data_IF_106065836681
#
_entry.id   IF_106065836681
#
_cell.length_a   1.000
_cell.length_b   1.000
_cell.length_c   1.000
_cell.angle_alpha   90.00
_cell.angle_beta   90.00
_cell.angle_gamma   90.00
#
_symmetry.space_group_name_H-M   'P 1'
#
loop_
_entity.id
_entity.type
_entity.pdbx_description
1 polymer ?
#
# COMPACT_ATOMS: atom_id res chain seq x y z
N UNK A 1 -39.57 -27.39 -36.74
CA UNK A 1 -37.84 -27.77 -36.79
C UNK A 1 -36.61 -26.66 -37.20
N UNK A 2 -36.66 -26.27 -36.70
CA UNK A 2 -35.62 -24.70 -36.56
C UNK A 2 -34.43 -25.10 -36.83
N UNK A 3 -33.91 -25.42 -37.97
CA UNK A 3 -32.28 -25.58 -38.22
C UNK A 3 -31.15 -24.54 -37.80
N UNK A 4 -30.27 -24.85 -37.44
CA UNK A 4 -29.20 -24.23 -36.47
C UNK A 4 -28.85 -22.58 -37.33
N UNK A 5 -29.85 -21.94 -37.58
CA UNK A 5 -29.36 -20.18 -37.49
C UNK A 5 -28.15 -19.69 -37.08
N UNK A 6 -27.42 -19.22 -36.92
CA UNK A 6 -26.90 -18.34 -36.59
C UNK A 6 -27.90 -16.96 -36.05
N UNK A 7 -28.52 -16.95 -34.93
CA UNK A 7 -29.21 -15.76 -34.57
C UNK A 7 -28.85 -14.78 -34.32
N UNK A 8 -29.13 -13.63 -35.28
CA UNK A 8 -28.58 -12.40 -35.14
C UNK A 8 -29.09 -11.35 -33.31
N UNK A 9 -28.45 -10.97 -33.38
CA UNK A 9 -28.97 -9.83 -31.87
C UNK A 9 -30.12 -9.43 -31.78
N UNK A 10 -30.63 -8.81 -32.85
CA UNK A 10 -32.61 -8.46 -32.45
C UNK A 10 -33.05 -9.75 -32.68
N UNK A 11 -32.86 -10.71 -33.05
CA UNK A 11 -33.88 -11.54 -33.23
C UNK A 11 -33.49 -12.18 -31.82
N UNK A 12 -32.58 -12.49 -30.96
CA UNK A 12 -32.10 -12.39 -29.82
C UNK A 12 -33.15 -12.15 -28.48
N UNK A 13 -32.55 -10.50 -28.97
CA UNK A 13 -33.71 -9.66 -28.18
C UNK A 13 -35.04 -10.15 -28.16
N UNK A 14 -35.52 -10.10 -29.51
CA UNK A 14 -37.15 -10.57 -29.38
C UNK A 14 -37.66 -11.57 -28.81
N UNK A 15 -36.89 -12.72 -29.06
CA UNK A 15 -36.95 -14.28 -28.36
C UNK A 15 -36.75 -13.79 -26.90
N UNK A 16 -35.82 -13.41 -26.28
CA UNK A 16 -36.19 -13.36 -25.07
C UNK A 16 -37.36 -12.18 -24.40
N UNK A 17 -38.11 -10.68 -25.52
CA UNK A 17 -39.18 -10.01 -25.12
C UNK A 17 -39.94 -11.36 -25.18
N UNK A 18 -40.37 -12.12 -26.14
CA UNK A 18 -41.50 -13.03 -25.91
C UNK A 18 -41.66 -13.86 -25.08
N UNK A 19 -40.35 -14.57 -24.65
CA UNK A 19 -40.21 -15.30 -23.56
C UNK A 19 -40.69 -15.00 -22.33
N UNK A 20 -40.48 -13.65 -22.13
CA UNK A 20 -40.30 -12.71 -20.96
C UNK A 20 -42.36 -12.23 -21.05
N UNK A 21 -42.42 -12.08 -21.76
CA UNK A 21 -44.23 -11.84 -22.07
C UNK A 21 -44.82 -13.04 -21.68
N UNK A 22 -44.85 -14.13 -22.33
CA UNK A 22 -45.13 -15.77 -22.32
C UNK A 22 -44.98 -15.98 -20.80
N UNK A 23 -43.98 -15.68 -20.61
CA UNK A 23 -43.37 -16.51 -19.33
C UNK A 23 -42.81 -17.67 -19.13
N UNK A 24 -42.72 -18.73 -20.77
CA UNK A 24 -41.95 -19.93 -20.87
C UNK A 24 -41.31 -19.95 -22.24
N UNK A 25 -40.36 -21.34 -21.77
CA UNK A 25 -39.04 -21.23 -22.45
C UNK A 25 -39.20 -22.30 -23.57
N UNK A 26 -40.16 -23.01 -23.49
CA UNK A 26 -40.39 -24.30 -24.12
C UNK A 26 -39.84 -24.60 -25.54
N UNK A 27 -40.80 -23.34 -25.87
CA UNK A 27 -40.58 -23.29 -27.95
C UNK A 27 -39.15 -22.88 -28.05
N UNK A 28 -37.90 -22.32 -26.98
CA UNK A 28 -36.73 -22.69 -27.38
C UNK A 28 -35.71 -23.35 -26.88
N UNK A 29 -36.17 -24.62 -26.28
CA UNK A 29 -35.23 -26.21 -25.67
C UNK A 29 -34.48 -26.81 -26.77
N UNK A 30 -34.81 -26.48 -27.76
CA UNK A 30 -33.81 -26.74 -29.01
C UNK A 30 -33.10 -25.46 -29.53
N UNK A 31 -32.78 -24.64 -29.41
CA UNK A 31 -32.17 -23.49 -29.86
C UNK A 31 -30.99 -23.17 -29.46
N UNK A 32 -29.77 -23.77 -29.86
CA UNK A 32 -28.82 -23.98 -29.48
C UNK A 32 -28.21 -22.44 -29.03
N UNK A 33 -28.34 -21.37 -29.71
CA UNK A 33 -28.12 -19.78 -29.46
C UNK A 33 -28.57 -19.41 -28.14
N UNK A 34 -30.01 -19.60 -27.53
CA UNK A 34 -30.79 -19.85 -26.63
C UNK A 34 -29.80 -20.64 -25.37
N UNK A 35 -30.24 -22.22 -25.55
CA UNK A 35 -29.54 -22.71 -24.51
C UNK A 35 -28.30 -22.24 -24.03
N UNK A 36 -27.20 -22.36 -24.99
CA UNK A 36 -25.60 -22.13 -24.74
C UNK A 36 -25.38 -20.71 -24.67
N UNK A 37 -26.36 -19.82 -24.35
CA UNK A 37 -26.50 -18.50 -23.66
C UNK A 37 -24.93 -17.55 -24.49
N UNK A 38 -25.09 -17.68 -26.09
CA UNK A 38 -23.98 -17.05 -26.71
C UNK A 38 -24.34 -15.88 -27.32
N UNK A 39 -25.30 -15.15 -26.33
CA UNK A 39 -25.30 -13.84 -25.94
C UNK A 39 -24.86 -13.01 -25.05
N UNK A 40 -23.16 -12.74 -24.77
CA UNK A 40 -23.06 -12.07 -23.49
C UNK A 40 -22.65 -10.35 -23.93
N UNK A 41 -23.70 -9.65 -23.04
CA UNK A 41 -24.05 -8.19 -23.06
C UNK A 41 -22.45 -7.82 -22.74
N UNK A 42 -22.05 -8.86 -21.94
CA UNK A 42 -20.86 -8.38 -20.99
C UNK A 42 -19.40 -7.41 -21.63
N UNK A 43 -19.27 -7.71 -22.89
CA UNK A 43 -18.10 -7.23 -23.97
C UNK A 43 -18.15 -5.84 -24.36
N UNK A 44 -19.21 -5.67 -24.64
CA UNK A 44 -19.60 -4.52 -25.65
C UNK A 44 -20.12 -3.41 -24.97
N UNK A 45 -20.14 -2.17 -23.86
CA UNK A 45 -21.07 -1.78 -23.62
C UNK A 45 -20.18 -0.07 -24.09
N UNK A 46 -18.82 -0.71 -24.74
CA UNK A 46 -18.13 0.75 -25.15
C UNK A 46 -18.10 0.84 -26.67
N UNK A 47 -18.63 0.10 -27.36
CA UNK A 47 -18.79 0.07 -28.40
C UNK A 47 -20.19 -0.75 -29.07
N UNK A 48 -20.49 0.45 -29.97
CA UNK A 48 -22.26 0.38 -30.87
C UNK A 48 -23.55 -0.46 -30.20
N UNK A 49 -22.93 -1.29 -29.07
CA UNK A 49 -24.27 -2.04 -28.85
C UNK A 49 -25.27 -1.54 -27.74
N UNK A 50 -24.89 -0.42 -27.53
CA UNK A 50 -25.84 0.76 -26.79
C UNK A 50 -27.51 0.70 -27.23
N UNK A 51 -26.89 0.54 -28.59
CA UNK A 51 -28.34 0.81 -29.94
C UNK A 51 -29.26 0.10 -30.29
N UNK A 52 -29.04 -1.22 -29.53
CA UNK A 52 -30.10 -2.53 -29.83
C UNK A 52 -30.59 -3.01 -28.86
N UNK A 53 -30.39 -2.36 -27.41
CA UNK A 53 -31.12 -2.51 -26.35
C UNK A 53 -32.30 -1.86 -26.09
N UNK A 54 -33.87 -2.58 -26.20
CA UNK A 54 -34.84 -1.79 -25.94
C UNK A 54 -34.84 -0.59 -25.47
N UNK A 55 -35.34 0.85 -25.75
CA UNK A 55 -35.35 1.64 -25.17
C UNK A 55 -36.74 2.15 -24.05
N UNK A 56 -37.44 1.79 -24.44
CA UNK A 56 -38.98 1.65 -23.34
C UNK A 56 -38.90 0.60 -22.62
N UNK A 57 -39.81 1.07 -21.09
CA UNK A 57 -39.11 0.65 -19.97
C UNK A 57 -39.99 -1.19 -19.88
N UNK A 58 -41.19 -0.40 -20.92
CA UNK A 58 -42.21 -2.53 -20.58
C UNK A 58 -41.23 -3.37 -21.32
N UNK A 59 -40.22 -2.84 -22.91
CA UNK A 59 -39.75 -4.08 -23.20
C UNK A 59 -38.64 -4.19 -22.74
N UNK A 60 -37.57 -3.33 -21.69
CA UNK A 60 -36.96 -3.67 -21.01
C UNK A 60 -36.77 -4.77 -19.53
N UNK A 61 -38.59 -4.95 -19.38
CA UNK A 61 -38.87 -5.49 -18.51
C UNK A 61 -39.36 -7.03 -19.07
N UNK A 62 -39.33 -6.85 -19.98
CA UNK A 62 -39.80 -8.09 -21.26
C UNK A 62 -38.23 -8.79 -21.15
N UNK A 63 -38.02 -8.27 -22.03
CA UNK A 63 -35.75 -9.07 -21.81
C UNK A 63 -35.79 -9.31 -20.76
N UNK A 64 -35.37 -8.45 -19.96
CA UNK A 64 -35.21 -8.73 -18.22
C UNK A 64 -35.82 -10.25 -18.09
N UNK A 65 -37.18 -10.20 -17.66
CA UNK A 65 -38.00 -11.47 -17.60
C UNK A 65 -37.33 -12.62 -18.64
N UNK A 66 -37.39 -12.44 -19.77
CA UNK A 66 -36.63 -13.72 -20.46
C UNK A 66 -35.25 -13.97 -20.50
N UNK A 67 -34.33 -13.43 -19.87
CA UNK A 67 -32.98 -13.58 -19.34
C UNK A 67 -33.47 -14.55 -18.30
N UNK A 68 -34.14 -13.71 -17.48
CA UNK A 68 -34.38 -14.65 -16.27
C UNK A 68 -34.64 -15.99 -16.12
N UNK A 69 -35.59 -16.30 -16.82
CA UNK A 69 -36.44 -17.55 -17.37
C UNK A 69 -35.24 -18.44 -17.66
N UNK A 70 -34.77 -18.04 -19.05
CA UNK A 70 -33.68 -18.70 -19.82
C UNK A 70 -32.75 -19.40 -18.44
N UNK A 71 -31.78 -17.95 -17.58
CA UNK A 71 -30.95 -18.50 -16.35
C UNK A 71 -31.63 -19.72 -15.99
N UNK A 72 -33.26 -19.32 -15.02
CA UNK A 72 -33.49 -20.74 -14.57
C UNK A 72 -33.63 -21.77 -15.72
N UNK A 73 -33.96 -21.52 -16.80
CA UNK A 73 -34.63 -22.83 -17.19
C UNK A 73 -33.40 -23.92 -18.04
N UNK A 74 -32.79 -23.19 -18.42
CA UNK A 74 -31.06 -23.73 -18.89
C UNK A 74 -29.91 -23.44 -18.32
N UNK A 75 -30.08 -23.16 -17.43
CA UNK A 75 -28.88 -23.63 -16.23
C UNK A 75 -28.16 -22.70 -16.53
N UNK A 76 -28.20 -21.08 -17.24
CA UNK A 76 -26.75 -20.53 -17.67
C UNK A 76 -26.07 -19.92 -15.87
N UNK A 77 -25.12 -19.74 -16.47
CA UNK A 77 -23.87 -19.42 -15.24
C UNK A 77 -23.20 -18.15 -15.82
N UNK A 78 -24.02 -17.02 -15.62
CA UNK A 78 -23.72 -16.03 -15.87
C UNK A 78 -22.57 -14.84 -14.87
N UNK A 79 -22.48 -15.58 -14.08
CA UNK A 79 -21.92 -15.06 -12.24
C UNK A 79 -22.62 -13.45 -12.54
N UNK A 80 -21.35 -12.86 -11.66
CA UNK A 80 -21.69 -11.09 -11.19
C UNK A 80 -21.80 -10.04 -12.04
N UNK A 81 -22.03 -10.25 -13.38
CA UNK A 81 -21.78 -9.70 -14.28
C UNK A 81 -23.08 -10.04 -15.20
N UNK A 82 -23.96 -11.39 -14.85
CA UNK A 82 -24.83 -11.61 -15.88
C UNK A 82 -25.82 -10.54 -17.20
N UNK A 83 -25.97 -10.73 -18.05
CA UNK A 83 -26.88 -9.85 -18.64
C UNK A 83 -28.07 -9.23 -18.19
N UNK A 84 -28.53 -10.01 -17.42
CA UNK A 84 -29.72 -9.95 -16.64
C UNK A 84 -29.65 -8.81 -15.42
N UNK A 85 -28.73 -8.94 -14.94
CA UNK A 85 -27.88 -7.94 -13.92
C UNK A 85 -27.83 -6.85 -14.34
N UNK A 86 -27.22 -6.24 -15.68
CA UNK A 86 -27.20 -5.10 -16.45
C UNK A 86 -28.58 -4.34 -16.91
N UNK A 87 -29.10 -5.33 -17.68
CA UNK A 87 -30.56 -4.97 -17.69
C UNK A 87 -31.54 -4.10 -16.50
N UNK A 88 -31.33 -5.22 -15.14
CA UNK A 88 -31.58 -5.00 -13.98
C UNK A 88 -31.12 -3.39 -13.53
N UNK A 89 -30.08 -2.73 -13.58
CA UNK A 89 -29.71 -1.40 -13.60
C UNK A 89 -30.24 -0.65 -14.52
N UNK A 90 -30.37 -1.12 -15.68
CA UNK A 90 -30.95 0.15 -16.47
C UNK A 90 -32.25 0.20 -16.25
N UNK A 91 -33.38 -0.67 -15.65
CA UNK A 91 -34.53 -0.49 -15.65
C UNK A 91 -34.75 0.44 -14.01
N UNK A 92 -33.88 -0.20 -13.31
CA UNK A 92 -33.94 0.70 -11.85
C UNK A 92 -33.59 2.28 -12.44
N UNK A 93 -32.74 2.50 -13.32
CA UNK A 93 -32.29 3.91 -13.77
C UNK A 93 -33.42 5.03 -14.36
N UNK A 94 -34.35 3.70 -15.08
CA UNK A 94 -35.00 4.97 -15.87
C UNK A 94 -36.85 4.43 -15.25
N UNK A 95 -36.57 4.06 -14.08
CA UNK A 95 -37.67 3.75 -12.65
C UNK A 95 -37.95 5.33 -12.06
N UNK A 96 -38.12 6.29 -12.30
CA UNK A 96 -38.16 7.38 -11.75
C UNK A 96 -39.70 7.87 -11.53
N UNK A 97 -40.98 7.58 -11.85
CA UNK A 97 -41.78 7.96 -11.32
C UNK A 97 -42.44 6.91 -10.18
N UNK A 98 -43.41 7.50 -9.45
CA UNK A 98 -43.87 6.57 -8.40
C UNK A 98 -44.80 5.12 -9.14
N UNK A 99 -45.49 5.23 -10.04
CA UNK A 99 -45.84 3.97 -10.65
C UNK A 99 -44.51 3.03 -10.93
N UNK A 100 -43.41 3.65 -11.67
CA UNK A 100 -42.52 2.85 -11.99
C UNK A 100 -41.49 2.20 -11.40
N UNK A 101 -41.51 3.17 -9.99
CA UNK A 101 -41.12 2.08 -8.52
C UNK A 101 -41.88 1.59 -7.96
N UNK A 102 -43.14 1.27 -8.23
CA UNK A 102 -43.83 0.40 -7.69
C UNK A 102 -43.89 -0.87 -8.43
N UNK A 103 -43.74 -0.36 -10.12
CA UNK A 103 -43.60 -2.00 -10.91
C UNK A 103 -42.39 -2.44 -10.64
N UNK A 104 -41.46 -1.57 -10.50
CA UNK A 104 -39.80 -1.88 -9.78
C UNK A 104 -40.06 -2.77 -9.23
N UNK A 105 -40.71 -2.76 -7.77
CA UNK A 105 -40.46 -3.59 -6.19
C UNK A 105 -41.63 -4.93 -7.25
N UNK A 106 -42.68 -5.06 -7.76
CA UNK A 106 -42.97 -6.12 -7.79
C UNK A 106 -42.18 -6.42 -9.18
N UNK A 107 -41.58 -6.34 -10.10
CA UNK A 107 -40.35 -7.14 -11.05
C UNK A 107 -39.31 -7.49 -9.75
N UNK A 108 -38.97 -6.63 -8.63
CA UNK A 108 -38.09 -7.76 -8.11
C UNK A 108 -38.66 -8.94 -7.56
N UNK A 109 -39.66 -8.55 -6.37
CA UNK A 109 -40.63 -9.79 -6.13
C UNK A 109 -40.79 -10.59 -7.05
N UNK A 110 -41.28 -10.47 -8.52
CA UNK A 110 -41.18 -11.68 -9.30
C UNK A 110 -39.59 -12.22 -9.55
N UNK A 111 -38.91 -11.57 -9.50
CA UNK A 111 -37.64 -12.28 -10.05
C UNK A 111 -37.20 -13.14 -8.72
N UNK A 112 -37.39 -12.69 -7.81
CA UNK A 112 -37.05 -13.60 -6.28
C UNK A 112 -37.66 -14.60 -6.57
N UNK A 113 -38.64 -14.84 -7.24
CA UNK A 113 -39.65 -16.47 -7.49
C UNK A 113 -39.59 -17.26 -8.36
N UNK A 114 -38.51 -16.35 -9.97
CA UNK A 114 -38.43 -17.05 -10.50
C UNK A 114 -36.80 -16.79 -11.64
N UNK A 115 -35.82 -16.34 -10.66
CA UNK A 115 -34.38 -16.99 -10.71
C UNK A 115 -33.42 -18.00 -10.46
N UNK A 116 -33.14 -18.47 -11.54
CA UNK A 116 -31.96 -19.62 -11.59
C UNK A 116 -31.21 -19.68 -10.15
N UNK A 117 -30.30 -20.50 -10.16
CA UNK A 117 -29.04 -20.87 -9.10
C UNK A 117 -28.16 -19.59 -8.81
N UNK A 118 -27.92 -18.50 -9.92
CA UNK A 118 -27.30 -17.62 -9.40
C UNK A 118 -27.45 -16.88 -8.53
N UNK A 119 -26.43 -16.66 -7.85
CA UNK A 119 -26.22 -16.27 -6.53
C UNK A 119 -26.44 -14.74 -7.02
N UNK A 120 -25.48 -14.39 -7.57
CA UNK A 120 -25.46 -12.75 -8.28
C UNK A 120 -26.72 -11.78 -8.64
N UNK A 121 -27.83 -12.89 -9.35
CA UNK A 121 -28.93 -12.37 -9.64
C UNK A 121 -29.90 -11.65 -8.63
N UNK A 122 -30.47 -10.35 -8.92
CA UNK A 122 -30.28 -9.78 -9.70
C UNK A 122 -29.34 -8.25 -10.07
N UNK A 123 -28.46 -8.18 -8.59
CA UNK A 123 -28.16 -7.07 -8.39
C UNK A 123 -26.92 -7.17 -8.72
N UNK A 124 -26.13 -7.94 -9.19
CA UNK A 124 -24.84 -7.96 -9.22
C UNK A 124 -23.95 -8.70 -8.00
N UNK A 125 -24.64 -8.83 -6.95
CA UNK A 125 -23.67 -8.93 -5.65
C UNK A 125 -24.60 -9.85 -4.86
N UNK A 126 -23.70 -11.47 -4.16
CA UNK A 126 -24.44 -11.97 -3.71
C UNK A 126 -25.05 -12.34 -2.11
N UNK A 127 -24.75 -11.28 -1.81
CA UNK A 127 -25.15 -10.32 -0.42
C UNK A 127 -26.93 -10.12 -0.85
N UNK A 128 -26.86 -9.85 -2.03
CA UNK A 128 -28.14 -9.15 -2.80
C UNK A 128 -29.23 -10.30 -3.34
N UNK A 129 -28.83 -11.81 -3.20
CA UNK A 129 -29.55 -12.74 -3.99
C UNK A 129 -30.85 -12.69 -3.49
N UNK A 130 -31.35 -12.96 -1.91
CA UNK A 130 -32.52 -12.99 -1.23
C UNK A 130 -33.12 -11.51 -1.16
N UNK A 131 -32.70 -10.57 -1.89
CA UNK A 131 -33.52 -9.23 -1.79
C UNK A 131 -34.74 -9.94 -2.69
N UNK A 132 -35.99 -9.19 -2.20
CA UNK A 132 -37.48 -9.51 -2.58
C UNK A 132 -38.18 -8.03 -2.57
N UNK A 133 -37.76 -7.69 -2.35
CA UNK A 133 -38.48 -6.08 -2.57
C UNK A 133 -37.38 -4.70 -2.94
N UNK A 134 -37.61 -3.43 -3.17
CA UNK A 134 -37.63 -2.18 -3.35
C UNK A 134 -36.33 -1.48 -1.94
N UNK A 135 -37.50 -2.07 -0.89
CA UNK A 135 -37.30 -1.38 0.14
C UNK A 135 -36.13 -1.83 0.90
N UNK A 136 -36.02 -3.04 0.97
CA UNK A 136 -35.34 -4.24 1.37
C UNK A 136 -33.79 -3.86 0.49
N UNK A 137 -33.87 -3.81 -0.54
CA UNK A 137 -32.41 -3.01 -1.07
C UNK A 137 -31.81 -2.08 -1.10
N UNK A 138 -32.80 -1.09 -1.10
CA UNK A 138 -32.61 0.47 -0.14
C UNK A 138 -31.80 0.53 1.04
N UNK A 139 -32.58 -0.11 2.14
CA UNK A 139 -31.43 -0.37 3.39
C UNK A 139 -30.25 -0.74 3.35
N UNK A 140 -30.07 -2.02 2.69
CA UNK A 140 -28.91 -2.36 2.62
C UNK A 140 -27.83 -1.76 1.42
N UNK A 141 -28.46 -1.08 0.88
CA UNK A 141 -27.39 0.03 0.16
C UNK A 141 -27.02 1.59 1.39
N UNK A 142 -28.29 1.70 1.45
CA UNK A 142 -27.81 2.27 2.80
C UNK A 142 -26.90 2.53 3.77
N UNK A 143 -26.98 1.49 4.50
CA UNK A 143 -25.97 0.75 5.47
C UNK A 143 -24.81 0.84 4.74
N UNK A 144 -24.86 -0.01 4.02
CA UNK A 144 -23.41 -0.17 2.84
C UNK A 144 -22.44 1.32 2.77
N UNK A 145 -23.44 2.24 2.43
CA UNK A 145 -23.13 3.83 2.20
C UNK A 145 -22.35 4.63 3.52
N UNK A 146 -23.38 3.88 4.64
CA UNK A 146 -23.03 4.45 6.25
C UNK A 146 -21.86 3.79 6.85
N UNK A 147 -21.45 2.12 6.29
CA UNK A 147 -20.20 1.45 6.66
C UNK A 147 -19.33 2.23 6.03
N UNK A 148 -19.37 2.30 4.96
CA UNK A 148 -18.19 2.94 4.33
C UNK A 148 -17.32 4.12 4.27
N UNK A 149 -18.35 5.20 5.20
CA UNK A 149 -18.20 6.36 5.33
C UNK A 149 -17.36 6.38 6.57
N UNK A 150 -18.27 5.69 7.54
CA UNK A 150 -17.10 5.35 8.80
C UNK A 150 -15.64 4.63 8.39
N UNK A 151 -15.81 3.70 7.63
CA UNK A 151 -14.51 3.08 7.67
C UNK A 151 -13.46 4.26 7.05
N UNK A 152 -13.97 5.14 6.21
CA UNK A 152 -12.53 5.59 5.36
C UNK A 152 -12.67 7.57 6.55
N UNK A 153 -13.47 7.71 7.67
CA UNK A 153 -13.57 8.55 8.68
C UNK A 153 -12.23 7.94 9.59
N UNK A 154 -12.74 6.52 9.79
CA UNK A 154 -11.63 5.95 10.75
C UNK A 154 -10.46 5.68 10.04
N UNK A 155 -9.77 5.52 8.98
CA UNK A 155 -9.08 5.30 8.12
C UNK A 155 -7.97 6.97 8.32
N UNK A 156 -9.30 7.91 8.25
CA UNK A 156 -8.94 9.18 8.71
C UNK A 156 -8.07 9.74 9.24
N UNK A 157 -8.55 9.70 10.42
CA UNK A 157 -7.81 9.46 11.81
C UNK A 157 -7.11 8.85 12.37
N UNK A 158 -6.79 7.78 11.60
CA UNK A 158 -5.11 7.05 11.80
C UNK A 158 -4.25 7.11 11.27
N UNK A 159 -4.48 7.84 10.09
CA UNK A 159 -3.67 8.38 9.45
C UNK A 159 -2.77 9.88 9.94
N UNK A 160 -3.55 10.10 10.08
CA UNK A 160 -3.59 11.50 10.95
C UNK A 160 -2.80 11.40 12.26
N UNK A 161 -3.50 10.74 13.12
CA UNK A 161 -2.36 10.11 13.92
C UNK A 161 -1.21 9.48 13.71
N UNK A 162 -0.98 9.07 12.84
CA UNK A 162 0.14 8.35 12.38
C UNK A 162 1.33 9.79 12.20
N UNK A 163 0.67 10.34 11.44
CA UNK A 163 1.29 11.76 11.09
C UNK A 163 1.53 12.23 12.30
N UNK A 164 1.07 12.82 12.87
CA UNK A 164 1.41 13.54 14.59
C UNK A 164 2.60 13.02 15.39
N UNK A 165 2.33 11.46 15.16
CA UNK A 165 3.40 10.81 16.18
C UNK A 165 4.91 11.03 15.78
N UNK A 166 4.77 10.46 14.30
CA UNK A 166 5.97 10.74 13.37
C UNK A 166 6.74 12.80 13.81
N UNK A 167 5.54 13.19 13.52
CA UNK A 167 6.56 14.75 13.73
C UNK A 167 6.50 15.32 15.27
N UNK A 168 6.16 14.44 15.96
CA UNK A 168 6.58 14.92 17.69
C UNK A 168 8.48 13.25 17.63
N UNK A 169 8.20 12.90 17.18
CA UNK A 169 9.35 11.89 17.44
C UNK A 169 10.22 12.27 16.25
N UNK A 170 10.40 12.71 15.50
CA UNK A 170 10.96 14.18 15.16
C UNK A 170 11.64 15.43 15.53
N UNK A 171 10.77 15.56 16.33
CA UNK A 171 11.04 16.71 17.23
C UNK A 171 12.10 16.56 18.25
N UNK A 172 11.46 15.31 19.04
CA UNK A 172 12.36 14.81 20.23
C UNK A 172 13.76 14.36 19.54
N UNK A 173 13.98 13.64 18.66
CA UNK A 173 15.04 13.34 17.80
C UNK A 173 16.13 14.60 17.45
N UNK A 174 15.51 15.70 16.57
CA UNK A 174 15.66 17.10 16.71
C UNK A 174 16.88 17.62 17.77
N UNK A 175 15.79 17.81 18.94
CA UNK A 175 16.08 18.20 20.27
C UNK A 175 17.49 17.52 20.52
N UNK A 176 17.74 16.23 20.91
CA UNK A 176 18.74 15.09 21.27
C UNK A 176 19.34 15.37 20.30
N UNK A 177 19.87 15.73 19.20
CA UNK A 177 20.79 16.11 18.38
C UNK A 177 21.46 17.35 19.05
N UNK A 178 21.04 18.46 18.86
CA UNK A 178 20.92 19.79 19.30
C UNK A 178 21.76 19.56 20.66
N UNK A 179 21.52 19.44 21.68
CA UNK A 179 22.09 18.89 22.73
C UNK A 179 23.01 18.34 22.89
N UNK A 180 23.39 16.81 22.31
CA UNK A 180 24.98 16.69 21.63
C UNK A 180 25.96 17.34 21.35
N UNK A 181 25.22 18.45 20.42
CA UNK A 181 26.60 19.34 20.05
C UNK A 181 26.36 20.02 20.79
N UNK A 182 25.62 20.80 21.44
CA UNK A 182 26.08 21.68 22.84
C UNK A 182 27.30 20.94 23.52
N UNK A 183 26.73 19.88 24.11
CA UNK A 183 27.28 19.21 25.18
C UNK A 183 28.83 18.49 24.79
N UNK A 184 29.03 18.58 23.44
CA UNK A 184 30.10 18.34 22.64
C UNK A 184 30.92 19.29 22.33
N UNK A 185 30.47 20.51 22.15
CA UNK A 185 31.21 21.69 21.95
C UNK A 185 32.00 22.39 23.64
N UNK A 186 31.08 22.16 24.59
CA UNK A 186 31.38 22.08 26.08
C UNK A 186 32.80 21.33 26.19
N UNK A 187 32.92 20.45 25.61
CA UNK A 187 33.99 19.01 26.29
C UNK A 187 34.95 19.56 25.16
N UNK A 188 34.79 20.22 23.67
CA UNK A 188 36.08 20.19 23.27
C UNK A 188 36.28 21.28 23.42
N UNK A 189 35.59 22.61 24.09
CA UNK A 189 36.39 24.08 24.72
C UNK A 189 37.29 23.25 26.43
N UNK A 190 37.00 22.44 27.16
CA UNK A 190 37.46 21.88 27.94
C UNK A 190 39.03 21.35 27.94
N UNK A 191 38.77 20.29 26.39
CA UNK A 191 39.82 19.68 25.76
C UNK A 191 40.79 20.60 25.70
N UNK A 192 40.39 21.79 24.99
CA UNK A 192 41.28 22.76 24.38
C UNK A 192 42.35 23.36 25.33
N UNK A 193 41.77 24.07 26.39
CA UNK A 193 42.33 24.17 27.76
C UNK A 193 43.78 23.43 28.06
N UNK A 194 42.69 22.17 28.36
CA UNK A 194 43.55 20.58 28.98
C UNK A 194 44.74 20.64 27.73
N UNK A 195 44.88 20.56 26.68
CA UNK A 195 45.63 20.38 25.24
C UNK A 195 46.84 21.69 26.15
N UNK A 196 46.52 23.03 25.81
CA UNK A 196 47.31 24.40 25.85
C UNK A 196 48.03 23.96 27.20
N UNK A 197 47.70 23.64 28.58
CA UNK A 197 48.40 22.81 29.67
C UNK A 197 49.19 22.20 29.38
N UNK A 198 48.40 21.15 29.04
CA UNK A 198 49.46 20.29 28.38
C UNK A 198 51.02 20.92 27.64
N UNK A 199 50.77 21.15 26.69
CA UNK A 199 51.95 22.20 25.56
C UNK A 199 53.13 22.80 26.51
N UNK A 200 52.08 23.63 27.46
CA UNK A 200 53.01 24.02 28.33
C UNK A 200 54.22 23.80 29.47
N UNK A 201 53.96 22.74 29.25
CA UNK A 201 55.07 21.48 30.36
C UNK A 201 56.09 21.34 29.69
N UNK A 202 57.24 21.19 30.27
CA UNK A 202 58.53 20.40 29.92
C UNK A 202 58.60 19.16 29.10
N UNK A 203 59.78 18.84 28.15
CA UNK A 203 59.50 17.63 27.35
C UNK A 203 59.56 16.50 28.35
N UNK A 204 60.44 16.62 29.28
CA UNK A 204 60.48 15.25 30.26
C UNK A 204 59.11 15.17 30.77
N UNK A 205 58.31 16.29 31.53
CA UNK A 205 56.73 16.33 32.07
C UNK A 205 56.05 15.65 30.87
N UNK A 206 55.66 15.66 29.98
CA UNK A 206 55.00 15.89 28.69
C UNK A 206 55.26 13.97 28.45
N UNK A 207 56.65 13.74 28.59
CA UNK A 207 56.52 12.27 28.10
C UNK A 207 56.34 11.19 29.32
N UNK A 208 56.44 11.68 30.73
CA UNK A 208 56.13 11.05 31.40
C UNK A 208 54.57 11.02 31.48
N UNK A 209 53.66 12.34 31.48
CA UNK A 209 52.38 11.84 31.02
C UNK A 209 51.98 10.95 30.38
N UNK A 210 52.58 10.68 29.16
CA UNK A 210 52.14 9.81 27.84
C UNK A 210 52.54 8.83 28.55
N UNK A 211 53.16 8.19 29.53
CA UNK A 211 53.99 7.21 29.17
C UNK A 211 53.26 6.74 30.72
N UNK A 212 52.95 7.16 31.50
CA UNK A 212 52.28 7.02 32.87
C UNK A 212 50.02 6.90 32.57
N UNK A 213 50.17 7.18 31.45
CA UNK A 213 48.55 7.51 30.74
C UNK A 213 47.75 8.38 31.80
N UNK A 214 48.61 9.66 32.10
CA UNK A 214 47.87 10.66 32.86
C UNK A 214 47.64 11.96 31.97
N UNK A 215 47.07 12.19 31.04
CA UNK A 215 46.67 12.68 30.10
C UNK A 215 45.27 13.12 30.43
N UNK A 216 44.91 14.11 30.45
CA UNK A 216 43.43 14.48 31.09
C UNK A 216 42.34 14.89 29.63
N UNK A 217 42.86 14.43 28.03
CA UNK A 217 41.88 14.91 27.42
C UNK A 217 42.59 13.65 26.16
N UNK A 218 41.55 13.42 24.89
CA UNK A 218 41.38 12.19 24.26
C UNK A 218 43.08 12.75 23.69
N UNK A 219 43.72 11.26 23.55
CA UNK A 219 45.22 11.12 22.29
C UNK A 219 44.34 11.47 21.24
N UNK A 220 43.28 11.11 20.62
CA UNK A 220 43.16 11.72 19.46
C UNK A 220 43.64 13.10 19.16
N UNK A 221 43.35 14.10 19.77
CA UNK A 221 43.42 15.88 20.00
C UNK A 221 44.68 15.97 20.46
N UNK A 222 45.86 15.24 21.31
CA UNK A 222 47.16 15.94 20.60
C UNK A 222 47.54 16.28 19.64
N UNK A 223 48.00 17.37 19.44
CA UNK A 223 49.16 18.12 17.89
C UNK A 223 49.88 17.15 17.82
N UNK A 224 50.14 17.02 16.37
CA UNK A 224 50.96 16.14 15.75
C UNK A 224 52.81 16.84 16.60
N UNK A 225 52.55 18.15 15.85
CA UNK A 225 53.66 18.67 16.37
C UNK A 225 54.48 17.91 18.18
N UNK A 226 53.47 18.12 18.96
CA UNK A 226 54.11 17.39 20.17
C UNK A 226 54.30 16.22 20.00
N UNK A 227 53.40 15.27 19.74
CA UNK A 227 54.48 13.89 19.36
C UNK A 227 55.78 13.91 18.40
N UNK A 228 55.82 14.79 17.68
CA UNK A 228 57.13 15.01 17.10
C UNK A 228 58.17 15.18 17.28
N UNK A 229 57.73 16.42 19.05
CA UNK A 229 58.80 16.99 19.71
C UNK A 229 59.31 15.84 20.73
N UNK A 230 58.11 15.11 21.33
CA UNK A 230 58.49 14.40 22.05
C UNK A 230 59.62 12.92 22.10
N UNK A 231 59.11 12.84 20.11
CA UNK A 231 60.12 11.12 19.87
C UNK A 231 61.82 12.03 19.01
N UNK A 232 62.03 13.60 18.76
CA UNK A 232 62.69 13.86 18.43
C UNK A 232 63.65 14.12 19.67
N UNK A 233 63.08 15.13 21.09
CA UNK A 233 64.28 15.02 22.20
C UNK A 233 64.30 14.60 22.75
N UNK A 234 63.99 13.18 22.90
CA UNK A 234 64.30 12.11 23.80
C UNK A 234 64.98 10.96 23.25
N UNK A 235 65.91 10.46 24.05
CA UNK A 235 66.57 9.15 23.87
C UNK A 235 65.47 7.88 24.28
N UNK A 236 64.96 7.71 23.30
CA UNK A 236 63.22 6.99 23.62
C UNK A 236 63.88 5.48 24.02
N UNK A 237 63.61 4.58 24.89
CA UNK A 237 64.00 3.16 25.01
C UNK A 237 62.88 2.15 24.45
N UNK A 238 62.86 1.14 23.97
CA UNK A 238 62.37 0.07 23.10
C UNK A 238 60.82 0.05 24.14
N UNK A 239 61.03 -0.24 25.10
CA UNK A 239 60.45 -0.20 26.07
C UNK A 239 58.71 0.91 26.29
N UNK A 240 59.45 2.18 26.37
CA UNK A 240 58.83 3.42 25.92
C UNK A 240 57.79 3.83 24.63
N UNK A 241 58.20 3.40 23.47
CA UNK A 241 57.98 3.26 22.13
C UNK A 241 56.77 2.04 21.91
N UNK A 242 56.86 1.47 22.86
CA UNK A 242 55.62 0.44 22.89
C UNK A 242 54.71 0.67 23.55
N UNK A 243 55.10 1.59 24.71
CA UNK A 243 54.07 2.21 25.37
C UNK A 243 53.20 3.45 24.74
N UNK A 244 54.04 4.02 24.24
CA UNK A 244 53.48 5.23 23.30
C UNK A 244 52.62 4.53 21.99
N UNK A 245 52.83 3.69 21.55
CA UNK A 245 51.80 2.51 20.55
C UNK A 245 50.49 2.21 21.50
N UNK A 246 51.06 1.41 22.04
CA UNK A 246 49.74 1.33 22.69
C UNK A 246 48.79 2.25 23.27
N UNK A 247 49.24 3.63 23.36
CA UNK A 247 48.42 4.39 24.02
C UNK A 247 47.33 4.92 22.40
N UNK A 248 47.65 4.61 21.45
CA UNK A 248 47.07 5.08 20.09
C UNK A 248 45.90 4.18 19.52
N UNK A 249 45.06 4.27 20.09
CA UNK A 249 43.53 4.13 19.38
C UNK A 249 43.73 2.99 18.14
N UNK A 250 42.75 2.40 18.06
CA UNK A 250 42.92 1.34 16.52
C UNK A 250 42.20 2.62 15.66
N UNK A 251 41.04 3.27 15.87
CA UNK A 251 40.59 3.70 15.14
C UNK A 251 40.76 5.35 15.76
N UNK A 252 41.81 5.98 14.68
CA UNK A 252 42.11 7.26 15.14
C UNK A 252 42.68 8.25 13.76
N UNK A 253 42.62 9.06 13.73
CA UNK A 253 43.12 10.38 12.79
C UNK A 253 44.19 9.46 11.43
N UNK A 254 44.07 10.07 10.66
CA UNK A 254 45.26 9.60 9.01
C UNK A 254 46.44 10.31 10.20
N UNK A 255 47.23 11.19 10.71
CA UNK A 255 47.68 12.13 11.28
C UNK A 255 48.39 11.46 12.06
N UNK A 256 48.12 10.60 13.73
CA UNK A 256 48.32 10.03 14.48
C UNK A 256 48.56 8.00 13.91
N UNK A 257 47.62 8.09 12.59
CA UNK A 257 48.08 6.84 12.40
C UNK A 257 49.69 6.58 11.79
N UNK A 258 50.09 8.16 11.01
CA UNK A 258 51.22 8.34 10.37
C UNK A 258 52.05 7.94 11.81
N UNK A 259 51.98 8.53 12.78
CA UNK A 259 52.56 8.75 13.87
C UNK A 259 53.29 7.73 14.70
N UNK A 260 52.20 6.34 14.70
CA UNK A 260 51.78 4.87 15.14
C UNK A 260 52.90 4.23 14.21
N UNK A 261 52.82 4.59 12.77
CA UNK A 261 53.61 3.74 11.68
C UNK A 261 55.00 3.96 12.32
N UNK A 262 55.49 5.67 12.57
CA UNK A 262 56.71 6.15 12.73
C UNK A 262 57.45 5.74 14.32
N UNK A 263 56.33 5.06 15.06
CA UNK A 263 57.05 4.61 16.44
C UNK A 263 57.41 3.34 15.94
N UNK A 264 56.39 2.73 15.05
CA UNK A 264 56.97 1.52 15.09
C UNK A 264 58.28 0.73 14.28
N UNK A 265 58.64 2.09 13.41
CA UNK A 265 59.77 1.83 13.18
C UNK A 265 60.97 2.25 13.34
N UNK A 266 60.74 2.69 14.42
CA UNK A 266 61.97 3.30 15.58
C UNK A 266 61.76 2.33 16.58
N UNK A 267 61.32 1.06 16.28
CA UNK A 267 61.01 -0.03 17.28
C UNK A 267 62.16 -0.93 16.87
N UNK A 268 62.29 -1.05 15.30
CA UNK A 268 63.02 -2.03 14.71
C UNK A 268 64.52 -1.78 15.50
N UNK A 269 65.35 -2.84 15.28
CA UNK A 269 66.28 -2.54 15.75
C UNK A 269 66.73 -2.22 13.80
N UNK A 270 67.97 -1.32 14.09
CA UNK A 270 68.44 -1.08 12.34
C UNK A 270 69.24 -2.74 12.65
N UNK A 271 69.12 -3.14 11.54
CA UNK A 271 70.03 -4.05 10.94
C UNK A 271 70.91 -3.29 9.79
N UNK A 272 72.28 -3.67 10.60
CA UNK A 272 73.47 -3.65 10.51
C UNK A 272 74.19 -4.27 9.93
#
# INVERSE_FOLDING_TARGET
MLLNKNIEQLEFIEIMQEIGLTECSDNYKHCDPVIKQRFHLQHHFETQLANNIPQRLDSLILLFKGLIICERDFMWRGGSVASNINIMQIIRRKSISQLALRNLDKLIRWTYLNKGENPYTPFGARKLSKVSSLSELLQIEDMDRKNSIAQRDFETRQMEAAKESRRVEHELIVKKIQERKIKNAERYKIFHQQIKQFQAQTDAEKLNDLLSNRISFPINLLPECEWLTIIRNQNLKAADINKLIKLIPKNTTSEIKQIKRFLQILRTPKLI
#
